data_IF_526554266963
#
_entry.id   IF_526554266963
#
_cell.length_a   1.000
_cell.length_b   1.000
_cell.length_c   1.000
_cell.angle_alpha   90.00
_cell.angle_beta   90.00
_cell.angle_gamma   90.00
#
_symmetry.space_group_name_H-M   'P 1'
#
loop_
_entity.id
_entity.type
_entity.pdbx_description
1 polymer ?
#
# COMPACT_ATOMS: atom_id res chain seq x y z
N UNK A 1 -46.36 -10.13 54.72
CA UNK A 1 -45.58 -10.68 53.40
C UNK A 1 -44.97 -9.63 52.59
N UNK A 2 -44.00 -9.40 52.50
CA UNK A 2 -43.35 -8.09 51.43
C UNK A 2 -42.98 -9.19 49.94
N UNK A 3 -43.05 -9.32 49.26
CA UNK A 3 -42.77 -9.43 48.21
C UNK A 3 -41.47 -8.89 47.38
N UNK A 4 -40.22 -9.14 47.56
CA UNK A 4 -39.23 -8.22 46.96
C UNK A 4 -39.33 -8.50 45.40
N UNK A 5 -38.81 -7.44 44.75
CA UNK A 5 -39.37 -7.15 43.36
C UNK A 5 -37.39 -7.90 43.21
N UNK A 6 -37.85 -8.25 41.98
CA UNK A 6 -36.40 -8.79 40.91
C UNK A 6 -35.51 -7.97 40.97
N UNK A 7 -34.06 -8.18 41.78
CA UNK A 7 -33.33 -6.85 41.22
C UNK A 7 -32.97 -6.86 39.38
N UNK A 8 -33.02 -6.06 38.78
CA UNK A 8 -32.89 -5.88 37.80
C UNK A 8 -31.59 -5.48 37.45
N UNK A 9 -30.45 -6.83 37.11
CA UNK A 9 -29.15 -7.00 36.42
C UNK A 9 -29.05 -5.62 35.42
N UNK A 10 -28.06 -4.66 35.81
CA UNK A 10 -27.47 -3.48 34.64
C UNK A 10 -27.18 -4.33 33.64
N UNK A 11 -27.95 -4.43 32.60
CA UNK A 11 -27.41 -4.62 30.72
C UNK A 11 -25.89 -4.08 31.39
N UNK A 12 -25.33 -5.44 30.71
CA UNK A 12 -23.73 -4.71 29.96
C UNK A 12 -23.95 -4.25 29.02
N UNK A 13 -24.14 -3.28 28.67
CA UNK A 13 -23.99 -2.78 27.23
C UNK A 13 -22.59 -3.26 26.66
N UNK A 14 -22.81 -3.67 25.22
CA UNK A 14 -22.22 -4.42 24.47
C UNK A 14 -20.91 -3.34 24.05
N UNK A 15 -20.05 -3.53 24.76
CA UNK A 15 -19.04 -2.96 24.38
C UNK A 15 -18.74 -2.70 22.93
N UNK A 16 -18.81 -1.93 22.18
CA UNK A 16 -18.98 -1.82 20.42
C UNK A 16 -17.38 -1.02 20.24
N UNK A 17 -16.78 -2.52 20.17
CA UNK A 17 -15.61 -2.42 19.16
C UNK A 17 -15.72 -1.56 18.15
N UNK A 18 -14.88 -0.28 18.02
CA UNK A 18 -15.69 0.27 16.35
C UNK A 18 -14.94 -1.01 15.37
N UNK A 19 -15.86 -1.38 14.64
CA UNK A 19 -15.37 -2.16 13.81
C UNK A 19 -15.20 -1.29 12.63
N UNK A 20 -13.78 -1.51 12.60
CA UNK A 20 -12.86 -0.87 11.35
C UNK A 20 -13.27 -1.41 9.94
N UNK A 21 -14.45 -0.19 9.81
CA UNK A 21 -15.22 -0.61 8.36
C UNK A 21 -14.60 0.18 7.36
N UNK A 22 -13.32 -0.92 6.57
CA UNK A 22 -12.66 -0.36 5.54
C UNK A 22 -13.55 0.15 3.76
N UNK A 23 -13.33 1.24 3.53
CA UNK A 23 -14.13 1.31 2.17
C UNK A 23 -14.04 0.83 1.52
N UNK A 24 -14.70 0.25 0.18
CA UNK A 24 -14.46 -0.65 -1.05
C UNK A 24 -13.72 -0.40 -1.82
N UNK A 25 -13.55 1.42 -1.94
CA UNK A 25 -12.25 1.46 -2.80
C UNK A 25 -10.91 1.43 -2.29
N UNK A 26 -10.65 1.44 -1.27
CA UNK A 26 -9.65 0.98 -0.59
C UNK A 26 -9.00 -0.18 -0.77
N UNK A 27 -10.40 -1.25 0.00
CA UNK A 27 -10.18 -3.12 -0.80
C UNK A 27 -9.44 -3.39 -1.76
N UNK A 28 -10.09 -2.53 -2.73
CA UNK A 28 -10.11 -2.86 -4.57
C UNK A 28 -8.36 -2.36 -5.12
N UNK A 29 -8.18 -0.85 -4.17
CA UNK A 29 -6.86 -0.15 -4.37
C UNK A 29 -5.89 -1.58 -4.31
N UNK A 30 -5.61 -1.63 -2.78
CA UNK A 30 -5.05 -2.92 -1.98
C UNK A 30 -4.52 -3.96 -3.09
N UNK A 31 -6.12 -4.49 -3.18
CA UNK A 31 -5.62 -6.37 -3.68
C UNK A 31 -4.64 -6.01 -5.55
N UNK A 32 -5.60 -4.73 -5.87
CA UNK A 32 -4.46 -4.56 -6.83
C UNK A 32 -3.51 -4.07 -6.91
N UNK A 33 -3.09 -3.24 -5.63
CA UNK A 33 -1.29 -3.36 -5.60
C UNK A 33 -0.78 -4.49 -5.18
N UNK A 34 -1.59 -5.61 -4.51
CA UNK A 34 -1.09 -6.98 -4.12
C UNK A 34 -0.74 -7.58 -4.84
N UNK A 35 -1.33 -7.76 -6.42
CA UNK A 35 -1.12 -8.32 -7.55
C UNK A 35 -0.47 -7.59 -8.63
N UNK A 36 -0.47 -5.92 -8.76
CA UNK A 36 0.18 -5.74 -9.85
C UNK A 36 2.06 -5.65 -9.39
N UNK A 37 2.16 -5.37 -8.28
CA UNK A 37 3.25 -5.15 -7.66
C UNK A 37 4.33 -6.57 -7.58
N UNK A 38 3.76 -8.18 -7.49
CA UNK A 38 4.61 -8.94 -7.63
C UNK A 38 4.81 -9.41 -8.92
N UNK A 39 3.63 -9.28 -10.23
CA UNK A 39 3.59 -9.03 -11.21
C UNK A 39 4.96 -8.06 -12.44
N UNK A 40 4.95 -6.84 -11.26
CA UNK A 40 6.21 -5.46 -11.71
C UNK A 40 7.49 -6.44 -11.60
N UNK A 41 7.53 -7.34 -10.05
CA UNK A 41 8.72 -7.66 -10.08
C UNK A 41 9.21 -8.88 -10.59
N UNK A 42 8.04 -9.71 -11.29
CA UNK A 42 8.29 -11.35 -12.29
C UNK A 42 8.53 -10.37 -13.34
N UNK A 43 7.94 -9.41 -14.02
CA UNK A 43 8.54 -8.61 -15.21
C UNK A 43 9.77 -8.19 -15.50
N UNK A 44 10.72 -7.14 -14.11
CA UNK A 44 12.01 -6.95 -13.92
C UNK A 44 12.58 -7.94 -13.87
N UNK A 45 12.55 -9.24 -13.72
CA UNK A 45 13.19 -10.65 -13.19
C UNK A 45 13.10 -10.95 -14.56
N UNK A 46 12.01 -11.26 -15.31
CA UNK A 46 11.85 -12.30 -16.18
C UNK A 46 12.34 -11.49 -17.65
N UNK A 47 12.28 -10.40 -17.89
CA UNK A 47 12.47 -9.41 -19.06
C UNK A 47 13.52 -8.36 -18.80
N UNK A 48 14.48 -8.52 -17.91
CA UNK A 48 15.75 -7.90 -17.56
C UNK A 48 16.41 -7.43 -18.71
N UNK A 49 16.64 -7.87 -19.66
CA UNK A 49 17.24 -7.82 -20.98
C UNK A 49 16.62 -7.30 -21.82
N UNK A 50 15.24 -7.33 -22.10
CA UNK A 50 14.52 -6.20 -22.95
C UNK A 50 14.18 -5.05 -22.16
N UNK A 51 14.00 -5.15 -20.73
CA UNK A 51 14.17 -3.57 -20.14
C UNK A 51 15.62 -2.95 -20.09
N UNK A 52 16.71 -3.45 -20.65
CA UNK A 52 17.91 -2.64 -20.41
C UNK A 52 18.16 -2.69 -21.96
N UNK A 53 17.73 -3.26 -22.90
CA UNK A 53 17.39 -2.50 -24.29
C UNK A 53 16.74 -1.63 -24.41
N UNK A 54 15.46 -1.61 -24.34
CA UNK A 54 14.75 -0.50 -23.60
C UNK A 54 15.33 1.22 -23.15
N UNK A 55 15.98 0.99 -22.32
CA UNK A 55 17.05 1.86 -21.71
C UNK A 55 18.16 1.59 -21.36
N UNK A 56 19.07 1.77 -22.41
CA UNK A 56 20.61 1.56 -22.76
C UNK A 56 21.66 2.31 -21.24
N UNK A 57 20.92 3.48 -21.22
CA UNK A 57 21.56 3.88 -20.15
C UNK A 57 21.28 3.79 -18.37
N UNK A 58 20.49 2.74 -18.33
CA UNK A 58 20.58 2.68 -17.30
C UNK A 58 21.24 1.25 -16.50
N UNK A 59 21.94 1.83 -15.40
CA UNK A 59 22.76 0.62 -14.86
C UNK A 59 22.24 -0.69 -14.88
N UNK A 60 22.54 -1.50 -15.44
CA UNK A 60 21.67 -2.99 -15.21
C UNK A 60 21.85 -3.42 -13.29
N UNK A 61 22.05 -3.09 -12.84
CA UNK A 61 22.04 -3.30 -11.35
C UNK A 61 20.63 -2.81 -10.93
N UNK A 62 20.35 -1.33 -11.53
CA UNK A 62 18.89 -0.06 -11.39
C UNK A 62 17.99 -1.59 -11.32
N UNK A 63 17.59 -2.51 -12.94
CA UNK A 63 16.79 -3.33 -13.25
C UNK A 63 16.33 -4.20 -12.25
N UNK A 64 17.44 -5.33 -11.51
CA UNK A 64 17.05 -5.77 -10.24
C UNK A 64 16.53 -5.41 -8.96
N UNK A 65 17.17 -3.95 -8.63
CA UNK A 65 16.79 -3.76 -7.52
C UNK A 65 14.97 -3.11 -7.35
N UNK A 66 14.73 -2.11 -8.95
CA UNK A 66 12.90 -2.45 -9.26
C UNK A 66 12.66 -3.06 -9.06
N UNK A 67 12.97 -5.07 -9.52
CA UNK A 67 12.17 -6.11 -9.21
C UNK A 67 12.12 -6.29 -8.05
N UNK A 68 13.36 -5.97 -7.05
CA UNK A 68 13.16 -6.22 -5.41
C UNK A 68 12.12 -4.91 -4.79
N UNK A 69 12.29 -3.45 -5.36
CA UNK A 69 11.24 -2.82 -5.02
C UNK A 69 10.18 -3.19 -5.27
N UNK A 70 9.39 -3.49 -6.18
CA UNK A 70 8.30 -4.42 -6.40
C UNK A 70 8.01 -5.44 -5.38
N UNK A 71 8.78 -6.20 -4.50
CA UNK A 71 8.67 -7.36 -3.34
C UNK A 71 8.23 -6.73 -2.31
N UNK A 72 9.36 -5.45 -1.80
CA UNK A 72 9.22 -4.27 -1.08
C UNK A 72 7.67 -3.71 -0.98
N UNK A 73 7.33 -3.09 -2.00
CA UNK A 73 5.93 -2.97 -2.06
C UNK A 73 4.60 -3.79 -1.89
N UNK A 74 4.93 -4.74 -2.21
CA UNK A 74 3.72 -6.00 -1.85
C UNK A 74 4.09 -6.39 -0.10
N UNK A 75 4.86 -6.29 0.36
CA UNK A 75 5.02 -5.94 1.60
C UNK A 75 4.61 -5.24 2.51
N UNK A 76 4.69 -3.92 1.84
CA UNK A 76 4.34 -2.08 2.23
C UNK A 76 2.73 -2.74 2.26
N UNK A 77 1.75 -2.98 0.62
CA UNK A 77 0.83 -2.85 0.81
C UNK A 77 0.36 -4.05 1.29
N UNK A 78 0.82 -4.95 2.52
CA UNK A 78 -0.13 -5.35 3.16
C UNK A 78 0.68 -4.82 4.64
N UNK A 79 1.62 -4.07 4.86
CA UNK A 79 0.97 -3.74 5.98
C UNK A 79 0.28 -2.54 6.21
N UNK A 80 -0.02 -2.33 4.76
CA UNK A 80 -1.67 -0.81 4.86
C UNK A 80 -2.57 -1.71 5.13
N UNK A 81 -2.60 -2.90 4.20
CA UNK A 81 -3.98 -4.15 4.56
C UNK A 81 -4.14 -4.38 6.00
N UNK A 82 -2.88 -4.52 6.99
CA UNK A 82 -3.50 -4.43 8.29
C UNK A 82 -3.08 -3.15 9.08
N UNK A 83 -3.11 -2.52 8.58
CA UNK A 83 -3.49 -0.89 9.12
C UNK A 83 -2.35 -0.15 9.71
N UNK A 84 -1.30 -0.49 9.27
CA UNK A 84 0.01 0.16 9.79
C UNK A 84 0.46 0.96 9.19
N UNK A 85 0.59 2.43 9.82
CA UNK A 85 1.57 3.44 9.33
C UNK A 85 2.66 3.49 8.43
N UNK A 86 3.55 2.25 8.93
CA UNK A 86 4.70 2.11 8.28
C UNK A 86 4.29 1.56 6.60
N UNK A 87 3.64 0.82 6.60
CA UNK A 87 2.90 0.43 5.12
C UNK A 87 3.02 1.97 4.05
N UNK A 88 2.07 2.70 4.80
CA UNK A 88 2.11 3.77 3.95
C UNK A 88 3.72 4.83 3.58
N UNK A 89 4.41 4.61 4.78
CA UNK A 89 5.56 5.70 4.46
C UNK A 89 6.59 4.62 3.63
N UNK A 90 6.81 3.54 3.74
CA UNK A 90 7.33 3.16 3.21
C UNK A 90 6.95 3.23 1.65
N UNK A 91 5.88 2.90 1.21
CA UNK A 91 4.71 3.01 -0.05
C UNK A 91 5.51 4.33 -0.41
N UNK A 92 5.58 5.78 0.20
CA UNK A 92 5.67 6.66 -0.37
C UNK A 92 7.03 7.27 -0.12
N UNK A 93 8.16 6.28 0.54
CA UNK A 93 9.27 6.32 0.12
C UNK A 93 9.65 5.20 -1.11
N UNK A 94 9.10 4.58 -1.32
CA UNK A 94 9.57 3.56 -2.52
C UNK A 94 9.27 4.63 -3.79
N UNK A 95 8.18 5.07 -3.76
CA UNK A 95 7.29 6.17 -5.23
C UNK A 95 8.62 7.11 -4.99
N UNK A 96 9.22 7.87 -4.23
CA UNK A 96 10.20 8.79 -4.58
C UNK A 96 11.61 8.03 -4.72
N UNK A 97 11.82 6.97 -4.77
CA UNK A 97 12.76 6.11 -4.85
C UNK A 97 12.51 5.99 -6.75
N UNK A 98 11.54 5.38 -6.89
CA UNK A 98 11.18 4.89 -8.30
C UNK A 98 10.63 6.45 -9.03
N UNK A 99 10.54 7.55 -8.90
CA UNK A 99 10.46 8.97 -9.62
C UNK A 99 12.07 9.14 -9.81
N UNK A 100 13.21 8.88 -8.57
CA UNK A 100 14.24 9.42 -9.27
C UNK A 100 14.99 8.33 -10.24
N UNK A 101 14.47 7.37 -10.00
CA UNK A 101 14.75 6.46 -11.29
C UNK A 101 14.09 6.89 -12.72
N UNK A 102 13.20 6.86 -12.37
CA UNK A 102 12.09 7.49 -13.93
C UNK A 102 12.55 8.72 -14.68
N UNK A 103 12.78 9.54 -13.46
CA UNK A 103 13.50 10.92 -13.87
C UNK A 103 14.61 10.79 -14.45
N UNK A 104 15.60 10.23 -14.08
CA UNK A 104 17.13 10.06 -14.28
C UNK A 104 17.21 9.14 -15.26
N UNK A 105 16.73 8.34 -15.99
CA UNK A 105 16.80 6.96 -16.91
C UNK A 105 15.17 6.94 -17.97
N UNK A 106 14.37 7.31 -17.81
CA UNK A 106 13.27 7.16 -18.62
C UNK A 106 12.91 8.48 -19.14
N UNK A 107 12.12 8.81 -18.57
CA UNK A 107 11.75 10.70 -18.93
C UNK A 107 10.96 11.03 -17.59
N UNK A 108 10.86 12.07 -17.87
CA UNK A 108 10.14 13.06 -16.61
C UNK A 108 8.36 12.64 -16.37
N UNK A 109 7.56 12.34 -17.82
CA UNK A 109 6.12 12.36 -17.64
C UNK A 109 5.90 11.08 -16.82
N UNK A 110 6.76 9.96 -17.32
CA UNK A 110 7.20 8.42 -16.48
C UNK A 110 7.32 8.77 -14.86
N UNK A 111 7.84 9.76 -14.59
CA UNK A 111 8.51 9.90 -13.33
C UNK A 111 6.71 10.11 -12.08
N UNK A 112 6.25 11.06 -12.90
CA UNK A 112 5.03 11.55 -12.13
C UNK A 112 3.92 9.95 -12.21
N UNK A 113 4.08 9.18 -13.30
CA UNK A 113 2.59 8.11 -13.03
C UNK A 113 2.94 6.84 -11.59
N UNK A 114 3.88 7.07 -11.09
CA UNK A 114 4.36 6.43 -9.98
C UNK A 114 3.92 7.93 -8.82
N UNK A 115 3.74 8.47 -8.87
CA UNK A 115 3.22 9.42 -7.63
C UNK A 115 2.02 9.83 -7.76
N UNK A 116 1.02 9.30 -9.14
CA UNK A 116 -0.58 9.19 -8.55
C UNK A 116 -0.86 8.40 -8.26
N UNK A 117 -0.35 6.98 -8.37
CA UNK A 117 -0.58 6.00 -7.26
C UNK A 117 -1.10 5.99 -6.33
N UNK A 118 0.32 6.64 -5.46
CA UNK A 118 0.65 7.56 -4.21
C UNK A 118 -0.11 8.45 -3.36
N UNK A 119 -0.38 9.48 -4.38
CA UNK A 119 -1.43 10.76 -3.92
C UNK A 119 -2.93 9.98 -3.68
N UNK A 120 -3.45 8.85 -4.80
CA UNK A 120 -4.65 8.31 -4.68
C UNK A 120 -4.63 7.33 -3.28
N UNK A 121 -3.34 6.90 -2.98
CA UNK A 121 -3.69 5.93 -1.62
C UNK A 121 -3.69 6.66 -0.41
N UNK A 122 -2.78 7.74 -0.38
CA UNK A 122 -2.29 9.24 0.75
C UNK A 122 -4.04 9.57 0.83
N UNK A 123 -4.84 10.19 -0.61
CA UNK A 123 -6.22 10.45 -0.39
C UNK A 123 -7.49 9.70 0.20
N UNK A 124 -7.01 8.14 -0.22
CA UNK A 124 -7.93 7.30 0.40
C UNK A 124 -7.96 7.28 1.78
N UNK A 125 -6.30 6.58 2.06
CA UNK A 125 -6.25 6.27 3.65
C UNK A 125 -6.70 7.70 4.87
N UNK A 126 -6.49 8.67 4.09
CA UNK A 126 -6.96 9.77 4.89
C UNK A 126 -7.80 9.98 5.62
N UNK A 127 -9.07 9.39 5.48
CA UNK A 127 -10.22 9.47 6.38
C UNK A 127 -10.04 8.15 7.45
N UNK A 128 -9.33 6.91 7.14
CA UNK A 128 -8.87 6.22 8.09
C UNK A 128 -7.15 6.08 8.98
N UNK A 129 -7.03 7.12 8.68
CA UNK A 129 -5.75 7.45 9.34
C UNK A 129 -5.83 7.50 10.82
N UNK A 130 -6.29 7.83 11.72
CA UNK A 130 -6.38 8.15 12.88
C UNK A 130 -6.89 6.56 13.41
N UNK A 131 -7.39 6.06 12.39
CA UNK A 131 -7.18 3.96 13.15
C UNK A 131 -6.21 3.16 12.52
N UNK A 132 -4.99 4.03 12.41
CA UNK A 132 -3.54 3.12 11.48
C UNK A 132 -3.10 3.21 13.01
N UNK A 133 -2.40 2.07 13.39
CA UNK A 133 -1.36 1.92 14.17
C UNK A 133 -0.13 2.54 13.57
#
# INVERSE_FOLDING_TARGET
MNIEEPVKTPESNPVSTPVKKRGGCLTVLLIAMLIMNPLAAMYYFLNGSQVSQAFPNMPAFVIPLLGVIGLINMGLAFGIWEWKKWGVYGFIASALINFGINAMYVNLPSAFSGLVGVAILVVLIRPFWKQMD
#
